data_IF_829729410286
#
_entry.id   IF_829729410286
#
_cell.length_a   1.000
_cell.length_b   1.000
_cell.length_c   1.000
_cell.angle_alpha   90.00
_cell.angle_beta   90.00
_cell.angle_gamma   90.00
#
_symmetry.space_group_name_H-M   'P 1'
#
loop_
_entity.id
_entity.type
_entity.pdbx_description
1 polymer ?
#
# COMPACT_ATOMS: atom_id res chain seq x y z
N UNK A 1 -46.42 28.09 -39.50
CA UNK A 1 -44.91 27.36 -39.57
C UNK A 1 -44.57 26.34 -38.51
N UNK A 2 -45.23 25.00 -38.31
CA UNK A 2 -44.61 24.41 -37.37
C UNK A 2 -43.64 23.74 -37.77
N UNK A 3 -42.61 23.75 -37.44
CA UNK A 3 -41.10 23.49 -37.54
C UNK A 3 -41.70 21.79 -36.88
N UNK A 4 -42.02 20.58 -37.87
CA UNK A 4 -41.72 19.11 -37.51
C UNK A 4 -40.20 18.71 -36.50
N UNK A 5 -40.16 18.57 -35.26
CA UNK A 5 -38.62 18.48 -34.94
C UNK A 5 -38.76 16.56 -35.57
N UNK A 6 -37.50 16.69 -36.13
CA UNK A 6 -36.85 15.11 -36.64
C UNK A 6 -36.81 14.26 -35.33
N UNK A 7 -37.43 13.20 -35.66
CA UNK A 7 -37.02 11.83 -34.68
C UNK A 7 -35.71 11.86 -35.02
N UNK A 8 -34.75 11.15 -33.68
CA UNK A 8 -33.60 11.31 -33.82
C UNK A 8 -32.93 10.34 -34.80
N UNK A 9 -32.01 10.02 -35.76
CA UNK A 9 -31.50 8.81 -36.46
C UNK A 9 -31.65 7.30 -35.83
N UNK A 10 -31.87 6.54 -35.84
CA UNK A 10 -31.70 5.47 -35.46
C UNK A 10 -30.55 4.56 -35.11
N UNK A 11 -29.85 5.03 -34.28
CA UNK A 11 -28.34 4.55 -34.48
C UNK A 11 -28.11 3.13 -34.14
N UNK A 12 -28.37 2.56 -35.36
CA UNK A 12 -27.61 0.90 -35.56
C UNK A 12 -26.48 1.19 -35.79
N UNK A 13 -25.85 1.03 -34.54
CA UNK A 13 -24.33 0.77 -34.63
C UNK A 13 -23.72 0.09 -35.34
N UNK A 14 -22.70 0.81 -36.12
CA UNK A 14 -22.11 -0.08 -37.17
C UNK A 14 -21.20 -0.97 -36.26
N UNK A 15 -20.53 -2.81 -37.02
CA UNK A 15 -19.87 -3.57 -36.10
C UNK A 15 -18.67 -3.07 -35.57
N UNK A 16 -18.04 -2.26 -36.30
CA UNK A 16 -16.92 -1.13 -36.03
C UNK A 16 -17.24 -0.46 -34.90
N UNK A 17 -18.33 0.14 -34.83
CA UNK A 17 -18.41 1.30 -33.32
C UNK A 17 -18.75 -0.01 -32.35
N UNK A 18 -18.95 -0.69 -32.33
CA UNK A 18 -19.79 -1.85 -31.39
C UNK A 18 -19.02 -2.03 -30.47
N UNK A 19 -17.71 -2.85 -31.66
CA UNK A 19 -15.87 -2.75 -30.80
C UNK A 19 -15.33 -2.12 -30.26
N UNK A 20 -15.37 -0.50 -30.86
CA UNK A 20 -14.87 0.33 -30.15
C UNK A 20 -15.40 0.64 -28.92
N UNK A 21 -16.75 0.65 -28.49
CA UNK A 21 -17.98 0.50 -27.86
C UNK A 21 -17.04 0.32 -26.67
N UNK A 22 -16.79 -1.51 -26.90
CA UNK A 22 -16.49 -2.34 -25.79
C UNK A 22 -15.00 -2.12 -25.46
N UNK A 23 -14.46 -1.44 -26.35
CA UNK A 23 -13.02 -1.29 -25.91
C UNK A 23 -12.90 -0.13 -24.90
N UNK A 24 -13.82 0.59 -25.25
CA UNK A 24 -13.91 1.95 -24.38
C UNK A 24 -14.76 1.05 -22.63
N UNK A 25 -15.30 0.40 -22.45
CA UNK A 25 -15.99 -0.29 -21.61
C UNK A 25 -14.93 -0.85 -20.64
N UNK A 26 -14.14 -1.63 -21.90
CA UNK A 26 -13.31 -2.43 -21.27
C UNK A 26 -12.32 -1.62 -20.16
N UNK A 27 -11.56 -0.70 -21.01
CA UNK A 27 -10.62 0.40 -20.52
C UNK A 27 -11.51 1.08 -19.11
N UNK A 28 -12.30 1.67 -18.97
CA UNK A 28 -12.94 2.08 -18.16
C UNK A 28 -13.33 1.35 -17.29
N UNK A 29 -13.64 -0.01 -17.13
CA UNK A 29 -13.53 -1.35 -15.91
C UNK A 29 -12.43 -1.35 -15.88
N UNK A 30 -11.18 -1.51 -16.44
CA UNK A 30 -9.88 -1.47 -16.06
C UNK A 30 -9.12 -0.36 -15.15
N UNK A 31 -9.47 0.61 -15.41
CA UNK A 31 -9.09 1.89 -14.82
C UNK A 31 -10.29 1.52 -13.31
N UNK A 32 -10.85 2.27 -13.42
CA UNK A 32 -11.79 1.58 -12.04
C UNK A 32 -11.81 0.63 -11.31
N UNK A 33 -11.14 -0.67 -11.75
CA UNK A 33 -10.45 -1.24 -10.83
C UNK A 33 -8.95 -1.36 -10.30
N UNK A 34 -8.09 -0.58 -11.50
CA UNK A 34 -7.07 0.40 -10.48
C UNK A 34 -7.05 1.05 -9.51
N UNK A 35 -7.93 1.82 -9.49
CA UNK A 35 -8.23 2.25 -8.32
C UNK A 35 -9.14 1.74 -7.17
N UNK A 36 -10.25 1.73 -7.66
CA UNK A 36 -11.28 1.03 -6.51
C UNK A 36 -10.46 -0.37 -5.80
N UNK A 37 -10.03 -1.55 -6.65
CA UNK A 37 -9.97 -2.62 -5.63
C UNK A 37 -8.09 -2.84 -6.53
N UNK A 38 -7.25 -1.91 -5.75
CA UNK A 38 -5.70 -1.92 -5.62
C UNK A 38 -5.37 -3.60 -5.14
N UNK A 39 -4.72 -4.27 -6.36
CA UNK A 39 -4.23 -5.85 -5.76
C UNK A 39 -3.02 -5.57 -5.01
N UNK A 40 -3.09 -5.79 -4.17
CA UNK A 40 -1.26 -5.87 -3.10
C UNK A 40 -0.37 -6.33 -4.03
N UNK A 41 0.34 -4.85 -4.77
CA UNK A 41 1.93 -5.37 -5.08
C UNK A 41 2.69 -5.93 -4.38
N UNK A 42 3.24 -7.13 -5.16
CA UNK A 42 3.89 -8.18 -4.33
C UNK A 42 4.85 -7.13 -3.72
N UNK A 43 5.93 -7.27 -2.75
CA UNK A 43 6.31 -5.82 -2.04
C UNK A 43 7.79 -6.11 -3.01
N UNK A 44 8.04 -5.13 -3.91
CA UNK A 44 9.45 -4.98 -4.83
C UNK A 44 10.60 -5.15 -4.05
N UNK A 45 10.73 -6.42 -4.41
CA UNK A 45 12.35 -7.47 -3.59
C UNK A 45 13.28 -6.37 -3.64
N UNK A 46 13.62 -5.68 -2.44
CA UNK A 46 14.86 -4.87 -2.13
C UNK A 46 16.43 -5.46 -2.75
N UNK A 47 17.03 -5.53 -3.74
CA UNK A 47 17.92 -5.66 -3.92
C UNK A 47 18.82 -6.20 -3.28
N UNK A 48 18.96 -5.14 -2.01
CA UNK A 48 19.77 -4.94 -1.15
C UNK A 48 19.64 -5.98 -0.06
N UNK A 49 18.31 -6.75 0.33
CA UNK A 49 17.59 -7.51 1.08
C UNK A 49 18.01 -9.24 0.80
N UNK A 50 19.01 -9.53 1.66
CA UNK A 50 19.16 -10.77 1.23
C UNK A 50 18.66 -11.78 2.12
N UNK A 51 17.73 -11.56 2.81
CA UNK A 51 16.90 -12.18 3.84
C UNK A 51 15.34 -11.30 3.76
N UNK A 52 14.22 -12.18 3.93
CA UNK A 52 13.13 -11.65 4.14
C UNK A 52 12.60 -12.46 5.22
N UNK A 53 12.11 -11.50 6.35
CA UNK A 53 11.67 -12.02 7.47
C UNK A 53 10.09 -12.07 7.41
N UNK A 54 9.79 -13.56 7.93
CA UNK A 54 8.05 -13.66 7.71
C UNK A 54 7.22 -12.82 8.76
N UNK A 55 6.75 -12.38 8.15
CA UNK A 55 5.86 -11.03 9.02
C UNK A 55 5.31 -11.08 10.43
N UNK A 56 5.15 -12.62 10.92
CA UNK A 56 4.88 -12.84 12.24
C UNK A 56 6.08 -13.70 13.12
N UNK A 57 7.00 -13.43 12.48
CA UNK A 57 8.50 -13.69 13.35
C UNK A 57 8.91 -12.46 13.89
N UNK A 58 8.82 -12.52 14.88
CA UNK A 58 9.86 -11.18 15.77
C UNK A 58 11.29 -11.35 15.63
N UNK A 59 11.77 -9.87 15.83
CA UNK A 59 13.14 -10.09 15.73
C UNK A 59 14.01 -10.66 16.69
N UNK A 60 13.36 -11.28 18.00
CA UNK A 60 14.00 -11.69 19.32
C UNK A 60 13.85 -13.00 18.77
N UNK A 61 12.50 -13.65 18.14
CA UNK A 61 12.87 -15.32 17.77
C UNK A 61 14.17 -15.78 16.64
N UNK A 62 14.24 -14.67 15.16
CA UNK A 62 15.10 -14.26 14.66
C UNK A 62 16.60 -14.70 15.11
N UNK A 63 16.75 -13.48 16.03
CA UNK A 63 18.01 -13.33 16.52
C UNK A 63 18.49 -14.79 17.64
N UNK A 64 17.37 -15.37 18.41
CA UNK A 64 17.35 -16.79 18.85
C UNK A 64 17.67 -17.85 18.15
N UNK A 65 17.82 -17.87 16.94
CA UNK A 65 17.64 -19.25 16.02
C UNK A 65 18.66 -18.93 15.26
N UNK A 66 19.27 -17.32 14.79
CA UNK A 66 20.59 -17.55 13.76
C UNK A 66 21.63 -17.19 14.40
N UNK A 67 21.59 -16.78 15.52
CA UNK A 67 23.12 -16.30 15.72
C UNK A 67 23.64 -17.09 17.25
N UNK A 68 24.85 -17.57 17.15
CA UNK A 68 25.68 -18.66 18.20
C UNK A 68 25.32 -17.93 19.42
N UNK A 69 25.62 -18.76 20.55
CA UNK A 69 25.06 -19.19 21.66
C UNK A 69 25.90 -17.84 22.52
N UNK A 70 26.91 -17.73 22.07
CA UNK A 70 27.90 -16.66 22.44
C UNK A 70 27.71 -15.04 22.38
N UNK A 71 26.69 -15.03 20.94
CA UNK A 71 26.39 -13.69 20.51
C UNK A 71 25.12 -13.73 20.42
N UNK A 72 24.19 -14.51 20.71
CA UNK A 72 22.75 -14.46 20.68
C UNK A 72 22.41 -13.70 21.65
N UNK A 73 22.79 -13.52 22.90
CA UNK A 73 22.67 -12.44 24.52
C UNK A 73 23.12 -11.43 23.76
N UNK A 74 23.91 -10.63 23.14
CA UNK A 74 24.22 -9.73 22.94
C UNK A 74 23.62 -8.92 22.17
N UNK A 75 23.03 -10.21 20.84
CA UNK A 75 22.19 -9.82 19.65
C UNK A 75 20.69 -8.92 20.47
N UNK A 76 20.36 -10.17 21.08
CA UNK A 76 18.64 -10.02 21.72
C UNK A 76 19.32 -8.69 22.59
N UNK A 77 19.91 -8.18 23.70
CA UNK A 77 20.30 -7.03 24.58
C UNK A 77 20.13 -5.80 23.54
N UNK A 78 20.75 -5.80 22.41
CA UNK A 78 21.12 -4.33 21.33
C UNK A 78 19.30 -4.40 20.94
N UNK A 79 18.86 -5.61 20.25
CA UNK A 79 17.57 -5.42 19.56
C UNK A 79 16.47 -4.83 20.78
N UNK A 80 16.47 -5.55 22.13
CA UNK A 80 15.43 -4.79 23.14
C UNK A 80 15.92 -3.28 23.58
N UNK A 81 16.81 -3.00 23.27
CA UNK A 81 17.76 -1.13 23.61
C UNK A 81 16.79 -0.67 22.36
N UNK A 82 16.89 -1.42 21.38
CA UNK A 82 16.48 -0.16 19.85
C UNK A 82 15.10 -0.04 20.07
N UNK A 83 14.01 -1.42 20.83
CA UNK A 83 12.81 -1.04 20.81
C UNK A 83 12.38 0.15 21.99
N UNK A 84 13.39 0.04 22.90
CA UNK A 84 13.30 0.92 24.07
C UNK A 84 13.52 2.26 24.05
N UNK A 85 14.73 2.56 22.98
CA UNK A 85 14.90 4.03 22.07
C UNK A 85 13.67 4.31 21.66
N UNK A 86 13.10 3.52 20.60
CA UNK A 86 11.95 4.06 19.84
C UNK A 86 10.37 4.56 20.48
N UNK A 87 10.22 3.96 21.72
CA UNK A 87 9.39 4.39 22.71
C UNK A 87 9.61 5.38 23.39
N UNK A 88 10.84 5.81 23.18
CA UNK A 88 11.16 6.88 24.16
C UNK A 88 11.21 7.64 23.08
N UNK A 89 11.65 7.43 21.47
CA UNK A 89 11.20 8.70 20.72
C UNK A 89 9.67 9.21 20.30
N UNK A 90 8.92 8.14 20.20
CA UNK A 90 7.65 8.12 20.13
C UNK A 90 6.82 8.94 21.17
N UNK A 91 7.01 8.92 22.63
CA UNK A 91 6.80 9.55 23.62
C UNK A 91 7.06 10.64 23.52
N UNK A 92 8.42 11.34 23.47
CA UNK A 92 9.17 12.63 23.22
C UNK A 92 8.37 13.27 21.95
N UNK A 93 7.70 12.68 20.90
CA UNK A 93 7.18 13.68 20.14
C UNK A 93 5.76 14.00 20.67
N UNK A 94 5.07 12.90 20.97
CA UNK A 94 3.77 12.90 21.60
C UNK A 94 3.79 13.89 22.89
N UNK A 95 4.57 14.38 23.60
CA UNK A 95 4.43 15.60 24.30
C UNK A 95 4.70 16.68 23.67
N UNK A 96 5.61 16.82 22.49
CA UNK A 96 5.99 17.63 21.49
C UNK A 96 4.58 18.42 20.93
N UNK A 97 3.63 17.40 20.37
CA UNK A 97 2.63 17.53 19.71
C UNK A 97 1.41 17.74 20.84
N UNK A 98 1.46 17.42 22.29
CA UNK A 98 0.62 18.18 23.71
C UNK A 98 1.10 19.18 23.84
N UNK A 99 2.21 20.02 23.46
CA UNK A 99 2.68 20.96 23.97
C UNK A 99 2.21 22.27 22.90
N UNK A 100 1.76 21.85 21.63
CA UNK A 100 1.85 22.90 20.66
C UNK A 100 0.32 23.00 20.49
N UNK A 101 -0.60 21.79 20.47
CA UNK A 101 -2.05 21.81 20.91
C UNK A 101 -2.51 22.31 22.47
N UNK A 102 -1.67 22.81 22.92
CA UNK A 102 -1.83 23.43 24.46
C UNK A 102 -1.67 25.31 23.95
N UNK A 103 -1.41 25.09 23.28
CA UNK A 103 -0.23 26.68 22.53
C UNK A 103 -1.39 27.89 21.64
N UNK A 104 -2.07 27.10 20.51
CA UNK A 104 -2.83 27.93 20.04
C UNK A 104 -4.55 27.68 20.39
#
# INVERSE_FOLDING_TARGET
MFKVTPNPPNSAKSRVEASEAKKHEDAATRALDYYLNPQPSPPEADKHQLFIVAPHIDTETLLADDVDDSRRCIALAISRMADGVQLLVERALDRLEAQETAAG
#
